data_IF_019909035521
#
_entry.id   IF_019909035521
#
_cell.length_a   1.000
_cell.length_b   1.000
_cell.length_c   1.000
_cell.angle_alpha   90.00
_cell.angle_beta   90.00
_cell.angle_gamma   90.00
#
_symmetry.space_group_name_H-M   'P 1'
#
loop_
_entity.id
_entity.type
_entity.pdbx_description
1 polymer ?
#
# COMPACT_ATOMS: atom_id res chain seq x y z
N UNK A 1 3.50 13.82 -24.72
CA UNK A 1 4.08 13.50 -23.69
C UNK A 1 4.69 14.81 -22.40
N UNK A 2 5.89 15.09 -23.32
CA UNK A 2 6.62 16.22 -22.57
C UNK A 2 5.93 17.45 -22.02
N UNK A 3 4.99 17.83 -23.13
CA UNK A 3 4.38 19.17 -22.66
C UNK A 3 3.02 18.99 -22.24
N UNK A 4 2.98 17.78 -21.36
CA UNK A 4 1.89 17.70 -21.00
C UNK A 4 2.65 17.23 -19.07
N UNK A 5 3.88 16.68 -19.18
CA UNK A 5 4.55 17.02 -17.66
C UNK A 5 5.09 18.65 -17.47
N UNK A 6 5.45 18.92 -18.49
CA UNK A 6 5.81 20.63 -17.96
C UNK A 6 4.21 21.02 -17.48
N UNK A 7 3.24 20.74 -18.15
CA UNK A 7 2.30 21.23 -17.38
C UNK A 7 1.62 21.53 -16.41
N UNK A 8 1.57 19.87 -16.44
CA UNK A 8 1.41 19.28 -15.18
C UNK A 8 2.19 19.72 -13.43
N UNK A 9 3.54 19.77 -13.89
CA UNK A 9 4.50 20.36 -13.07
C UNK A 9 4.03 21.99 -12.55
N UNK A 10 4.13 22.34 -13.73
CA UNK A 10 3.48 23.98 -13.69
C UNK A 10 1.90 24.38 -12.74
N UNK A 11 1.29 23.37 -13.18
CA UNK A 11 -0.21 23.18 -12.02
C UNK A 11 0.17 23.18 -10.26
N UNK A 12 0.92 21.70 -10.41
CA UNK A 12 1.26 21.91 -8.99
C UNK A 12 2.59 22.19 -8.28
N UNK A 13 3.35 23.29 -9.04
CA UNK A 13 4.25 24.48 -8.60
C UNK A 13 3.22 25.78 -8.01
N UNK A 14 2.07 25.96 -8.74
CA UNK A 14 0.97 27.05 -8.32
C UNK A 14 0.03 26.64 -7.25
N UNK A 15 -0.13 25.68 -7.10
CA UNK A 15 -1.03 25.16 -6.64
C UNK A 15 -1.15 26.07 -4.96
N UNK A 16 -2.28 26.32 -4.24
CA UNK A 16 -2.46 26.42 -3.27
C UNK A 16 -2.86 25.48 -2.27
N UNK A 17 -3.09 24.94 -2.64
CA UNK A 17 -3.37 23.68 -1.53
C UNK A 17 -3.56 22.04 -2.51
N UNK A 18 -2.72 21.31 -1.98
CA UNK A 18 -2.67 19.67 -2.85
C UNK A 18 -3.19 18.68 -1.96
N UNK A 19 -3.82 17.87 -2.84
CA UNK A 19 -4.26 16.50 -2.32
C UNK A 19 -3.32 15.04 -2.95
N UNK A 20 -3.25 14.65 -2.25
CA UNK A 20 -2.52 13.28 -3.05
C UNK A 20 -3.56 12.40 -2.80
N UNK A 21 -4.05 11.52 -3.44
CA UNK A 21 -5.05 10.26 -3.27
C UNK A 21 -4.03 9.05 -3.43
N UNK A 22 -3.37 8.35 -2.84
CA UNK A 22 -2.75 7.29 -2.65
C UNK A 22 -3.21 5.82 -2.67
N UNK A 23 -2.65 4.86 -2.37
CA UNK A 23 -3.50 3.64 -2.37
C UNK A 23 -2.15 2.46 -2.37
N UNK A 24 -3.24 1.04 -1.99
CA UNK A 24 -1.34 0.21 -1.79
C UNK A 24 -0.62 0.22 -3.19
N UNK A 25 -0.38 0.34 -4.32
CA UNK A 25 0.53 1.12 -5.35
C UNK A 25 1.30 1.22 -4.91
N UNK A 26 1.21 2.62 -4.31
CA UNK A 26 2.85 3.39 -3.78
C UNK A 26 3.32 2.67 -2.98
N UNK A 27 2.93 1.34 -2.42
CA UNK A 27 3.99 0.56 -1.79
C UNK A 27 4.29 -0.17 -2.73
N UNK A 28 4.41 -0.53 -3.34
CA UNK A 28 5.02 -1.81 -4.42
C UNK A 28 6.43 -1.64 -4.56
N UNK A 29 6.56 -0.21 -5.48
CA UNK A 29 8.45 -0.32 -5.26
C UNK A 29 8.61 -0.27 -4.16
N UNK A 30 8.36 -1.01 -3.16
CA UNK A 30 8.71 -0.76 -1.71
C UNK A 30 9.06 -2.16 -1.54
N UNK A 31 8.36 -2.84 -2.14
CA UNK A 31 7.96 -4.41 -2.05
C UNK A 31 7.22 -5.12 -1.33
N UNK A 32 6.04 -4.07 -1.26
CA UNK A 32 4.94 -4.22 -0.60
C UNK A 32 4.01 -4.77 -1.19
N UNK A 33 2.88 -5.79 -1.06
CA UNK A 33 1.81 -6.47 -1.91
C UNK A 33 1.13 -5.44 -2.08
N UNK A 34 0.47 -5.61 -3.41
CA UNK A 34 -0.88 -4.83 -3.84
C UNK A 34 -1.48 -5.80 -3.23
N UNK A 35 -3.39 -5.49 -3.54
CA UNK A 35 -4.53 -5.67 -3.17
C UNK A 35 -5.00 -6.19 -4.32
N UNK A 36 -4.79 -5.77 -5.80
CA UNK A 36 -5.46 -6.80 -7.09
C UNK A 36 -5.63 -8.03 -7.12
N UNK A 37 -6.70 -8.31 -6.68
CA UNK A 37 -7.49 -9.31 -6.59
C UNK A 37 -6.81 -10.51 -5.65
N UNK A 38 -7.65 -11.98 -5.90
CA UNK A 38 -6.79 -12.88 -4.41
C UNK A 38 -5.42 -13.26 -5.30
N UNK A 39 -4.85 -13.21 -6.70
CA UNK A 39 -3.43 -13.49 -6.76
C UNK A 39 -2.70 -13.45 -6.20
N UNK A 40 -2.86 -12.11 -6.49
CA UNK A 40 -1.45 -10.81 -5.24
C UNK A 40 -1.50 -11.23 -3.87
N UNK A 41 -2.31 -11.13 -3.26
CA UNK A 41 -2.70 -11.72 -2.24
C UNK A 41 -2.26 -13.16 -1.99
N UNK A 42 -2.37 -14.27 -2.64
CA UNK A 42 -2.13 -15.26 -2.39
C UNK A 42 -0.62 -15.53 -2.58
N UNK A 43 0.10 -15.04 -3.41
CA UNK A 43 1.16 -14.81 -3.84
C UNK A 43 1.97 -14.45 -2.52
N UNK A 44 1.61 -13.09 -1.83
CA UNK A 44 2.07 -12.95 -0.67
C UNK A 44 1.67 -13.31 0.72
N UNK A 45 0.21 -14.35 0.55
CA UNK A 45 0.38 -15.36 1.61
C UNK A 45 -0.21 -17.20 1.13
N UNK A 46 0.81 -17.63 0.66
CA UNK A 46 0.84 -18.83 0.03
C UNK A 46 -0.43 -19.24 1.37
N UNK A 47 0.00 -19.72 2.40
CA UNK A 47 -0.90 -20.43 3.39
C UNK A 47 -2.50 -20.04 3.45
N UNK A 48 -2.86 -18.91 3.22
CA UNK A 48 -4.04 -18.28 3.23
C UNK A 48 -4.38 -18.81 1.57
N UNK A 49 -3.90 -19.07 0.92
CA UNK A 49 -4.45 -20.32 -0.61
C UNK A 49 -5.23 -21.05 -0.38
N UNK A 50 -4.26 -21.76 0.84
CA UNK A 50 -4.51 -23.29 0.62
C UNK A 50 -6.15 -23.00 1.55
N UNK A 51 -6.25 -22.30 2.35
CA UNK A 51 -7.47 -21.89 3.19
C UNK A 51 -8.82 -21.42 2.45
N UNK A 52 -8.43 -21.03 1.01
CA UNK A 52 -9.44 -20.39 0.14
C UNK A 52 -9.57 -18.93 0.64
N UNK A 53 -9.09 -18.19 1.47
CA UNK A 53 -9.25 -17.01 2.07
C UNK A 53 -8.70 -16.11 1.01
N UNK A 54 -9.80 -14.82 1.07
CA UNK A 54 -9.65 -13.99 0.01
C UNK A 54 -9.05 -13.03 0.72
N UNK A 55 -8.52 -11.59 1.14
CA UNK A 55 -7.79 -10.76 1.51
C UNK A 55 -9.16 -10.00 2.23
N UNK A 56 -10.00 -9.89 1.42
CA UNK A 56 -11.53 -9.16 2.42
C UNK A 56 -11.90 -10.12 3.44
N UNK A 57 -11.74 -11.37 3.15
CA UNK A 57 -12.48 -12.62 4.09
C UNK A 57 -11.21 -12.42 5.55
N UNK A 58 -9.83 -12.36 5.44
CA UNK A 58 -9.09 -11.98 6.11
C UNK A 58 -9.01 -10.62 6.96
N UNK A 59 -9.16 -9.46 6.02
CA UNK A 59 -9.11 -8.29 6.82
C UNK A 59 -11.33 -7.95 7.41
N UNK A 60 -10.92 -9.21 8.13
CA UNK A 60 -12.60 -8.87 8.90
C UNK A 60 -12.05 -9.16 10.51
N UNK A 61 -12.64 -8.37 11.67
CA UNK A 61 -12.20 -8.46 12.78
C UNK A 61 -12.57 -9.73 13.43
N UNK A 62 -13.69 -10.19 13.12
CA UNK A 62 -14.35 -11.92 13.22
C UNK A 62 -13.58 -13.19 13.51
N UNK A 63 -12.47 -12.90 12.90
CA UNK A 63 -11.04 -13.88 13.15
C UNK A 63 -10.46 -13.57 14.56
N UNK A 64 -10.34 -12.42 15.13
CA UNK A 64 -9.85 -12.08 16.69
C UNK A 64 -11.01 -12.61 17.55
N UNK A 65 -11.87 -13.04 17.18
CA UNK A 65 -12.94 -13.93 17.82
C UNK A 65 -12.68 -15.55 17.68
N UNK A 66 -12.68 -15.55 16.34
CA UNK A 66 -13.08 -17.37 15.97
C UNK A 66 -11.69 -17.75 15.55
N UNK A 67 -10.95 -17.42 15.72
CA UNK A 67 -9.30 -17.90 15.59
C UNK A 67 -8.37 -16.97 15.45
N UNK A 68 -8.27 -16.45 16.98
CA UNK A 68 -6.68 -15.16 17.19
C UNK A 68 -5.83 -15.66 16.66
N UNK A 69 -5.29 -16.78 16.55
CA UNK A 69 -3.65 -17.20 15.85
C UNK A 69 -3.81 -16.96 14.76
N UNK A 70 -4.94 -17.22 13.79
CA UNK A 70 -4.99 -16.77 12.35
C UNK A 70 -4.89 -15.57 12.48
N UNK A 71 -5.69 -14.92 13.04
CA UNK A 71 -5.66 -13.02 12.79
C UNK A 71 -4.42 -12.38 13.00
N UNK A 72 -3.83 -12.91 14.44
CA UNK A 72 -2.40 -12.32 15.12
C UNK A 72 -1.92 -12.85 13.25
N UNK A 73 -1.21 -14.22 13.30
CA UNK A 73 -0.88 -14.61 12.15
C UNK A 73 -0.60 -13.41 11.24
N UNK A 74 -1.59 -13.58 10.03
CA UNK A 74 -1.77 -12.48 9.39
C UNK A 74 -1.35 -11.22 9.68
N UNK A 75 -2.00 -10.51 10.46
CA UNK A 75 -1.51 -8.83 10.97
C UNK A 75 -0.27 -8.78 11.48
N UNK A 76 0.07 -9.50 12.38
CA UNK A 76 1.92 -9.72 12.86
C UNK A 76 2.59 -10.12 11.42
N UNK A 77 2.65 -10.82 10.43
CA UNK A 77 3.42 -11.21 9.03
C UNK A 77 3.22 -9.61 8.86
N UNK A 78 1.71 -8.54 8.58
CA UNK A 78 1.91 -7.06 7.91
C UNK A 78 2.39 -6.35 8.26
N UNK A 79 2.88 -6.41 9.80
CA UNK A 79 3.60 -5.32 10.34
C UNK A 79 4.91 -5.46 10.32
N UNK A 80 5.40 -6.85 10.30
CA UNK A 80 6.79 -7.07 10.12
C UNK A 80 7.31 -6.46 8.35
N UNK A 81 6.25 -6.74 7.94
CA UNK A 81 6.62 -6.69 6.39
C UNK A 81 6.82 -4.79 6.55
N UNK A 82 5.76 -3.86 6.73
CA UNK A 82 6.01 -2.67 7.14
C UNK A 82 7.16 -2.17 7.83
N UNK A 83 7.29 -2.56 8.70
CA UNK A 83 8.86 -2.12 10.17
C UNK A 83 10.31 -2.89 9.05
N UNK A 84 10.24 -3.51 8.24
CA UNK A 84 11.46 -4.22 7.39
C UNK A 84 11.38 -3.28 5.96
N UNK A 85 10.23 -2.82 5.39
CA UNK A 85 10.11 -1.93 4.40
C UNK A 85 10.78 -0.79 4.37
N UNK A 86 11.71 -0.41 3.53
CA UNK A 86 12.38 0.96 2.98
C UNK A 86 11.66 1.49 2.11
N UNK A 87 11.07 2.96 2.41
CA UNK A 87 10.47 3.63 1.47
C UNK A 87 11.02 4.36 0.32
N UNK A 88 10.59 3.50 -0.91
CA UNK A 88 10.92 4.17 -2.40
C UNK A 88 10.85 5.74 -2.67
N UNK A 89 11.88 5.90 -3.64
CA UNK A 89 11.78 7.77 -3.54
C UNK A 89 10.59 8.75 -3.82
N UNK A 90 9.42 7.63 -4.53
CA UNK A 90 8.54 8.51 -5.26
C UNK A 90 7.83 9.12 -3.52
N UNK A 91 8.00 8.39 -1.99
CA UNK A 91 7.56 9.10 -0.98
C UNK A 91 8.43 10.32 -0.47
N UNK A 92 9.56 10.27 -0.81
CA UNK A 92 10.97 11.68 -0.84
C UNK A 92 10.42 12.49 -2.00
N UNK A 93 9.57 12.15 -2.85
CA UNK A 93 9.50 13.50 -3.89
C UNK A 93 8.26 14.22 -3.48
N UNK A 94 6.84 13.26 -2.47
CA UNK A 94 5.87 14.08 -2.50
C UNK A 94 6.14 14.71 -1.05
N UNK A 95 6.91 14.31 -0.58
CA UNK A 95 7.40 15.19 0.87
C UNK A 95 7.39 16.51 0.70
N UNK A 96 9.08 16.36 -0.47
CA UNK A 96 9.60 17.31 -1.26
C UNK A 96 8.43 18.90 -1.35
N UNK A 97 7.47 17.66 -2.23
CA UNK A 97 6.31 18.93 -2.76
C UNK A 97 5.75 20.00 -2.15
N UNK A 98 5.15 19.35 -0.70
CA UNK A 98 4.83 19.70 0.38
C UNK A 98 5.22 20.96 1.58
N UNK A 99 6.86 20.46 1.13
CA UNK A 99 7.96 20.94 2.34
C UNK A 99 7.67 22.66 1.57
N UNK A 100 7.44 22.96 0.13
CA UNK A 100 7.89 23.59 -0.65
C UNK A 100 6.41 24.28 -1.19
N UNK A 101 5.45 24.43 -0.55
CA UNK A 101 4.69 25.39 0.04
C UNK A 101 4.16 26.02 1.22
#
# INVERSE_FOLDING_TARGET
MQATILHAAKQISRAEAILIGAGAGMGVDSGLPDFRGNEGFWRAYPPLKRLGLSFVSMANPLWLETDPALAWGFYGHRLHLYRDTVPHAGFQILRGCLETL
#
